data_IF_427304865169
#
_entry.id   IF_427304865169
#
_cell.length_a   1.000
_cell.length_b   1.000
_cell.length_c   1.000
_cell.angle_alpha   90.00
_cell.angle_beta   90.00
_cell.angle_gamma   90.00
#
_symmetry.space_group_name_H-M   'P 1'
#
loop_
_entity.id
_entity.type
_entity.pdbx_description
1 polymer ?
#
# COMPACT_ATOMS: atom_id res chain seq x y z
N UNK A 1 -1.17 -13.13 -3.38
CA UNK A 1 -1.36 -13.07 -4.50
C UNK A 1 -0.67 -14.23 -4.88
N UNK A 2 0.15 -15.34 -4.14
CA UNK A 2 0.58 -16.62 -5.03
C UNK A 2 -0.41 -17.75 -4.89
N UNK A 3 -2.06 -17.90 -4.49
CA UNK A 3 -2.15 -19.09 -4.81
C UNK A 3 -3.61 -18.72 -6.16
N UNK A 4 -4.64 -18.09 -6.40
CA UNK A 4 -5.31 -17.85 -7.43
C UNK A 4 -5.07 -16.58 -8.26
N UNK A 5 -4.44 -15.68 -8.14
CA UNK A 5 -4.42 -14.38 -8.75
C UNK A 5 -5.69 -13.32 -8.63
N UNK A 6 -6.32 -13.41 -7.55
CA UNK A 6 -7.23 -13.03 -7.35
C UNK A 6 -6.85 -11.51 -7.08
N UNK A 7 -5.52 -11.17 -6.09
CA UNK A 7 -5.19 -9.96 -5.58
C UNK A 7 -3.96 -9.28 -6.98
N UNK A 8 -4.57 -10.14 -8.56
CA UNK A 8 -2.79 -9.61 -8.84
C UNK A 8 -3.44 -8.36 -10.08
N UNK A 9 -4.83 -7.82 -10.15
CA UNK A 9 -4.91 -6.78 -10.45
C UNK A 9 -4.95 -5.53 -9.40
N UNK A 10 -5.00 -5.34 -8.18
CA UNK A 10 -5.35 -4.31 -7.50
C UNK A 10 -4.26 -3.71 -7.46
N UNK A 11 -2.82 -4.13 -7.44
CA UNK A 11 -1.93 -3.22 -7.61
C UNK A 11 -1.62 -2.05 -8.81
N UNK A 12 -2.03 -2.70 -9.93
CA UNK A 12 -2.06 -1.96 -11.39
C UNK A 12 -3.81 -1.59 -11.51
N UNK A 13 -4.48 -1.03 -11.57
CA UNK A 13 -5.35 -0.09 -11.52
C UNK A 13 -4.83 1.27 -11.60
N UNK A 14 -5.49 1.68 -12.97
CA UNK A 14 -4.98 2.84 -13.73
C UNK A 14 -5.09 4.06 -13.05
N UNK A 15 -6.04 4.18 -12.22
CA UNK A 15 -5.97 5.65 -11.77
C UNK A 15 -5.44 5.55 -10.23
N UNK A 16 -4.96 4.14 -9.62
CA UNK A 16 -4.10 4.36 -8.46
C UNK A 16 -2.32 4.60 -9.60
N UNK A 17 -2.35 4.08 -10.26
CA UNK A 17 -0.99 3.88 -10.73
C UNK A 17 -0.60 5.63 -10.99
N UNK A 18 -1.29 6.19 -11.65
CA UNK A 18 -1.87 7.45 -12.46
C UNK A 18 -1.46 8.55 -10.90
N UNK A 19 -2.22 8.04 -9.62
CA UNK A 19 -2.40 8.98 -8.94
C UNK A 19 -0.74 8.70 -7.84
N UNK A 20 -0.17 7.41 -8.11
CA UNK A 20 0.93 7.14 -7.62
C UNK A 20 2.46 7.85 -8.17
N UNK A 21 2.21 7.87 -9.89
CA UNK A 21 2.79 8.82 -10.25
C UNK A 21 2.84 10.63 -10.50
N UNK A 22 1.45 11.18 -10.15
CA UNK A 22 1.40 12.62 -9.65
C UNK A 22 1.82 12.60 -8.46
N UNK A 23 2.17 12.02 -7.49
CA UNK A 23 2.11 12.45 -6.20
C UNK A 23 3.60 11.81 -6.09
N UNK A 24 4.51 10.64 -6.65
CA UNK A 24 5.85 10.70 -6.20
C UNK A 24 6.50 11.76 -7.41
N UNK A 25 6.00 12.03 -8.27
CA UNK A 25 6.92 13.01 -9.01
C UNK A 25 7.69 12.24 -10.07
N UNK A 26 6.94 11.00 -10.43
CA UNK A 26 7.26 10.20 -11.58
C UNK A 26 7.03 8.68 -11.59
N UNK A 27 7.63 8.02 -12.61
CA UNK A 27 7.41 6.17 -12.74
C UNK A 27 8.30 5.53 -11.89
N UNK A 28 9.64 6.29 -11.32
CA UNK A 28 10.09 5.42 -10.28
C UNK A 28 9.60 4.94 -9.19
N UNK A 29 8.95 4.10 -9.20
CA UNK A 29 8.06 3.56 -8.07
C UNK A 29 8.25 2.06 -8.36
N UNK A 30 7.90 2.22 -6.80
CA UNK A 30 7.55 0.31 -6.88
C UNK A 30 6.08 -0.40 -5.86
N UNK A 31 5.73 -1.24 -5.84
CA UNK A 31 4.74 -1.77 -5.00
C UNK A 31 5.68 -1.97 -3.53
N UNK A 32 5.38 -1.56 -2.70
CA UNK A 32 5.91 -1.49 -1.14
C UNK A 32 4.90 -2.88 -0.22
N UNK A 33 3.76 -2.57 -0.19
CA UNK A 33 3.30 -3.96 0.54
C UNK A 33 1.54 -3.65 -0.26
N UNK A 34 0.92 -4.71 0.18
CA UNK A 34 -0.48 -5.07 0.45
C UNK A 34 -1.11 -5.96 1.26
N UNK A 35 -2.05 -5.48 2.00
CA UNK A 35 -2.44 -6.11 3.07
C UNK A 35 -3.86 -6.34 3.19
N UNK A 36 -4.70 -6.97 3.40
CA UNK A 36 -5.82 -6.82 3.83
C UNK A 36 -5.95 -6.84 5.75
N UNK A 37 -7.28 -5.90 5.53
CA UNK A 37 -6.88 -4.94 7.08
C UNK A 37 -8.95 -4.90 7.52
N UNK A 38 -8.85 -5.89 9.14
CA UNK A 38 -10.30 -5.53 9.11
C UNK A 38 -10.02 -4.60 10.64
N UNK A 39 -10.87 -4.43 10.96
CA UNK A 39 -11.88 -4.02 11.98
C UNK A 39 -12.47 -4.54 12.75
N UNK A 40 -12.46 -5.48 13.29
CA UNK A 40 -13.63 -6.28 14.04
C UNK A 40 -14.37 -5.04 15.29
N UNK A 41 -15.94 -5.65 15.89
CA UNK A 41 -16.35 -4.98 16.42
C UNK A 41 -15.76 -4.60 18.33
N UNK A 42 -15.65 -3.28 18.50
CA UNK A 42 -14.93 -3.15 19.78
C UNK A 42 -13.52 -3.02 19.33
N UNK A 43 -12.86 -3.39 18.38
CA UNK A 43 -11.05 -2.70 17.84
C UNK A 43 -11.14 -2.02 17.04
N UNK A 44 -9.75 -1.80 16.60
CA UNK A 44 -9.66 -1.12 15.66
C UNK A 44 -8.80 0.41 15.91
N UNK A 45 -8.94 0.91 16.88
CA UNK A 45 -8.23 1.94 17.66
C UNK A 45 -6.65 1.81 17.27
N UNK A 46 -6.59 3.19 17.06
CA UNK A 46 -4.98 3.66 17.08
C UNK A 46 -4.60 4.71 17.48
N UNK A 47 -3.43 5.06 17.93
CA UNK A 47 -2.79 6.65 17.95
C UNK A 47 -2.69 7.21 16.67
N UNK A 48 -2.64 8.47 16.21
CA UNK A 48 -2.49 9.52 15.09
C UNK A 48 -1.13 9.04 14.61
N UNK A 49 -0.57 8.76 13.72
CA UNK A 49 0.66 8.21 13.34
C UNK A 49 0.71 8.39 11.71
N UNK A 50 2.23 8.60 11.28
CA UNK A 50 2.61 7.98 9.63
C UNK A 50 3.50 7.29 9.33
N UNK A 51 3.26 6.60 8.71
CA UNK A 51 3.80 5.31 8.76
C UNK A 51 5.34 5.40 8.13
N UNK A 52 5.69 6.45 7.84
CA UNK A 52 7.35 6.90 6.89
C UNK A 52 7.72 8.38 7.56
N UNK A 53 7.74 8.22 8.84
CA UNK A 53 8.06 9.26 9.63
C UNK A 53 7.87 10.69 8.75
N UNK A 54 8.80 11.70 8.98
CA UNK A 54 8.89 12.64 8.11
C UNK A 54 8.85 13.12 7.02
N UNK A 55 8.53 14.08 6.21
CA UNK A 55 8.27 13.93 5.04
C UNK A 55 9.66 15.32 4.44
N UNK A 56 11.11 14.54 3.96
CA UNK A 56 12.28 15.26 3.71
C UNK A 56 11.72 16.17 3.06
N UNK A 57 11.00 15.93 1.40
CA UNK A 57 10.87 16.74 0.58
C UNK A 57 9.32 17.66 0.79
N UNK A 58 9.22 17.47 1.92
CA UNK A 58 7.54 18.36 2.48
C UNK A 58 7.65 20.42 1.90
N UNK A 59 8.92 21.10 2.52
CA UNK A 59 9.16 21.87 2.03
C UNK A 59 10.15 22.14 0.89
N UNK A 60 10.47 21.25 -0.06
CA UNK A 60 10.79 21.30 -1.30
C UNK A 60 9.92 22.27 -2.33
N UNK A 61 10.26 22.83 -3.45
CA UNK A 61 9.26 23.31 -4.85
C UNK A 61 9.61 22.73 -5.89
N UNK A 62 9.09 21.83 -6.43
CA UNK A 62 7.28 21.56 -6.04
C UNK A 62 7.78 20.49 -4.80
N UNK A 63 7.05 19.84 -3.77
CA UNK A 63 7.16 19.16 -2.87
C UNK A 63 7.35 17.88 -3.25
N UNK A 64 8.03 17.18 -3.05
CA UNK A 64 8.47 15.72 -3.31
C UNK A 64 8.21 14.58 -2.27
N UNK A 65 7.40 13.52 -2.55
CA UNK A 65 6.69 12.39 -1.51
C UNK A 65 7.16 11.62 -1.82
N UNK A 66 7.58 10.64 -0.81
CA UNK A 66 7.98 9.31 -0.67
C UNK A 66 7.86 7.97 -1.05
N UNK A 67 6.19 8.38 -0.97
CA UNK A 67 4.92 7.46 -1.36
C UNK A 67 3.30 7.53 -1.51
N UNK A 68 2.70 6.85 -1.54
CA UNK A 68 1.24 6.68 -1.37
C UNK A 68 0.80 5.61 -0.65
N UNK A 69 -0.16 5.85 0.19
CA UNK A 69 -0.81 4.74 0.52
C UNK A 69 -1.94 4.64 -0.41
N UNK A 70 -2.65 3.43 -0.12
CA UNK A 70 -4.23 3.42 -0.80
C UNK A 70 -5.08 2.78 0.03
N UNK A 71 -6.31 2.61 -0.20
CA UNK A 71 -7.92 2.17 0.98
C UNK A 71 -8.48 1.64 -0.16
N UNK A 72 -8.88 0.58 -0.59
CA UNK A 72 -10.02 0.29 -1.02
C UNK A 72 -11.09 -0.48 -0.93
N UNK A 73 -11.82 0.31 0.02
CA UNK A 73 -13.30 -0.03 0.75
C UNK A 73 -13.79 -1.81 0.55
N UNK A 74 -13.83 -2.90 0.90
CA UNK A 74 -14.27 -4.30 0.99
C UNK A 74 -15.75 -3.78 1.51
N UNK A 75 -15.71 -3.38 2.40
CA UNK A 75 -17.22 -3.28 3.34
C UNK A 75 -17.34 -1.01 3.12
N UNK A 76 -18.41 -0.42 3.73
CA UNK A 76 -18.45 0.69 3.49
C UNK A 76 -18.14 0.88 4.73
N UNK A 77 -17.38 2.77 4.62
CA UNK A 77 -16.30 3.03 5.77
C UNK A 77 -17.26 4.53 6.56
N UNK A 78 -18.18 4.26 7.72
CA UNK A 78 -18.94 5.16 8.55
C UNK A 78 -18.46 5.45 9.75
N UNK A 79 -19.19 6.56 10.11
CA UNK A 79 -18.66 6.89 11.38
C UNK A 79 -18.24 6.20 12.68
N UNK A 80 -19.61 4.89 12.86
CA UNK A 80 -19.40 4.54 13.64
C UNK A 80 -18.54 2.65 13.34
N UNK A 81 -18.22 2.27 12.41
CA UNK A 81 -17.78 1.14 11.87
C UNK A 81 -15.92 1.37 11.65
N UNK A 82 -15.56 2.25 12.55
CA UNK A 82 -14.07 2.02 12.71
C UNK A 82 -13.22 2.70 11.51
N UNK A 83 -14.03 3.48 10.75
CA UNK A 83 -13.36 4.47 9.89
C UNK A 83 -12.32 5.08 10.21
N UNK A 84 -10.93 5.33 9.07
CA UNK A 84 -9.76 6.11 9.20
C UNK A 84 -9.74 7.40 9.49
N UNK A 85 -9.07 8.00 10.45
CA UNK A 85 -9.29 9.26 10.79
C UNK A 85 -8.08 10.10 10.05
N UNK A 86 -7.49 10.91 9.22
CA UNK A 86 -6.39 11.59 9.20
C UNK A 86 -6.42 13.12 9.01
N UNK A 87 -5.62 14.04 9.39
CA UNK A 87 -4.97 15.26 9.24
C UNK A 87 -4.42 15.72 8.21
N UNK A 88 -5.77 17.13 7.43
CA UNK A 88 -5.21 17.47 6.16
C UNK A 88 -4.64 18.04 6.48
N UNK A 89 -3.21 18.19 5.18
CA UNK A 89 -2.42 19.13 5.50
C UNK A 89 -1.07 19.11 6.13
N UNK A 90 -0.94 17.95 6.75
CA UNK A 90 -0.05 17.15 7.76
C UNK A 90 1.20 16.70 7.35
N UNK A 91 1.00 16.08 5.90
CA UNK A 91 2.61 15.84 4.96
C UNK A 91 2.88 16.85 4.56
N UNK A 92 1.93 18.19 4.59
CA UNK A 92 3.57 19.85 4.21
C UNK A 92 4.00 20.19 5.02
N UNK A 93 4.05 19.75 6.66
CA UNK A 93 4.83 20.65 7.67
C UNK A 93 5.82 19.81 7.83
N UNK A 94 6.45 18.71 7.19
CA UNK A 94 7.57 17.78 7.58
C UNK A 94 7.75 17.69 8.88
N UNK A 95 6.62 17.59 9.84
CA UNK A 95 6.49 16.92 11.26
C UNK A 95 5.97 15.20 11.14
N UNK A 96 6.18 14.93 12.28
CA UNK A 96 5.65 13.50 12.50
C UNK A 96 4.77 13.59 13.95
N UNK A 97 3.92 12.43 14.05
CA UNK A 97 3.02 12.20 15.43
C UNK A 97 3.94 12.45 16.58
N UNK A 98 5.58 12.77 17.14
CA UNK A 98 6.01 13.88 18.07
C UNK A 98 5.86 14.89 18.03
N UNK A 99 5.54 15.11 17.12
CA UNK A 99 4.75 16.77 17.53
C UNK A 99 3.54 16.94 18.38
N UNK A 100 2.97 16.04 18.53
CA UNK A 100 1.53 15.83 19.13
C UNK A 100 1.74 16.10 20.67
N UNK A 101 1.18 16.93 21.32
CA UNK A 101 1.22 16.26 22.90
C UNK A 101 0.48 15.11 23.06
N UNK A 102 -0.24 14.38 22.84
CA UNK A 102 -1.21 13.25 23.21
C UNK A 102 -1.32 13.02 21.68
N UNK A 103 -0.97 11.84 21.14
CA UNK A 103 -1.28 11.43 19.78
C UNK A 103 -2.78 10.26 19.42
N UNK A 104 -3.43 10.38 20.81
CA UNK A 104 -4.51 9.42 21.27
C UNK A 104 -5.77 10.37 21.43
N UNK A 105 -5.43 11.46 21.14
CA UNK A 105 -6.60 12.78 21.21
C UNK A 105 -7.09 12.57 19.76
N UNK A 106 -8.35 13.00 19.99
CA UNK A 106 -8.71 13.57 18.83
C UNK A 106 -7.91 15.20 18.24
N UNK A 107 -8.02 15.59 16.79
CA UNK A 107 -6.97 16.29 16.01
C UNK A 107 -8.24 17.46 15.35
N UNK A 108 -7.93 18.77 15.85
CA UNK A 108 -8.87 19.64 15.24
C UNK A 108 -9.38 19.99 14.52
N UNK A 109 -8.49 19.39 13.53
CA UNK A 109 -8.20 19.41 11.83
C UNK A 109 -8.14 17.71 11.40
N UNK A 110 -8.88 16.72 12.07
CA UNK A 110 -9.21 15.35 11.36
C UNK A 110 -10.30 15.34 11.12
N UNK A 111 -10.26 14.38 9.79
CA UNK A 111 -11.57 14.24 8.32
C UNK A 111 -11.67 12.52 8.72
N UNK A 112 -12.95 11.95 8.74
CA UNK A 112 -12.95 10.48 8.28
C UNK A 112 -12.81 10.22 6.69
N UNK A 113 -12.39 9.25 6.55
CA UNK A 113 -12.40 8.32 5.57
C UNK A 113 -13.73 7.96 5.35
N UNK A 114 -15.02 8.54 4.96
CA UNK A 114 -16.08 7.74 4.59
C UNK A 114 -16.67 6.97 2.82
N UNK A 115 -16.79 6.33 2.85
CA UNK A 115 -17.49 5.89 1.44
C UNK A 115 -18.21 4.75 1.78
N UNK A 116 -19.14 4.26 0.43
CA UNK A 116 -19.59 2.63 0.17
C UNK A 116 -18.33 1.91 -0.28
N UNK A 117 -18.72 0.68 -0.22
CA UNK A 117 -17.57 -0.42 -0.64
C UNK A 117 -17.69 0.08 -2.41
N UNK A 118 -16.22 -0.74 -2.55
CA UNK A 118 -16.02 0.21 -3.89
C UNK A 118 -14.59 1.40 -3.70
N UNK A 119 -15.27 2.22 -2.99
CA UNK A 119 -14.11 3.51 -3.24
C UNK A 119 -12.58 2.89 -2.72
N UNK A 120 -12.14 3.63 -3.32
CA UNK A 120 -10.37 3.91 -3.37
C UNK A 120 -10.29 5.18 -2.40
N UNK A 121 -9.20 5.22 -1.89
CA UNK A 121 -9.04 6.78 -1.02
C UNK A 121 -7.45 6.12 -1.35
N UNK A 122 -7.05 7.32 -1.96
CA UNK A 122 -5.61 7.45 -2.04
C UNK A 122 -4.68 8.88 -0.97
N UNK A 123 -3.53 8.42 -0.32
CA UNK A 123 -3.04 9.52 0.52
C UNK A 123 -1.61 9.42 0.79
N UNK A 124 -0.70 10.45 0.52
CA UNK A 124 0.66 10.30 1.16
C UNK A 124 0.86 9.36 2.15
N UNK A 125 1.94 8.54 2.20
CA UNK A 125 2.33 8.20 3.30
C UNK A 125 2.51 8.97 4.75
N UNK A 126 3.22 10.06 4.75
CA UNK A 126 3.47 10.72 5.62
C UNK A 126 2.40 11.62 5.66
N UNK A 127 0.92 11.18 5.41
CA UNK A 127 0.00 11.96 6.18
C UNK A 127 -0.37 11.13 7.73
N UNK A 128 -1.04 12.18 8.99
CA UNK A 128 -0.64 11.68 9.85
C UNK A 128 -2.78 11.29 9.75
N UNK A 129 -2.51 9.97 10.24
CA UNK A 129 -3.40 9.18 10.28
C UNK A 129 -3.82 8.14 11.29
N UNK A 130 -4.91 7.63 11.69
CA UNK A 130 -5.31 6.36 12.68
C UNK A 130 -6.53 5.91 12.05
N UNK A 131 -6.69 4.15 12.56
CA UNK A 131 -7.93 3.89 12.77
C UNK A 131 -8.40 4.15 14.00
N UNK A 132 -10.11 4.12 13.66
CA UNK A 132 -10.54 4.49 15.01
C UNK A 132 -11.46 3.31 15.46
N UNK A 133 -11.78 3.56 16.64
CA UNK A 133 -12.88 2.22 17.44
C UNK A 133 -13.95 1.82 16.59
N UNK A 134 -14.40 0.44 15.92
CA UNK A 134 -15.36 -0.04 15.67
C UNK A 134 -16.55 -0.44 16.21
N UNK A 135 -17.77 0.89 16.30
CA UNK A 135 -18.42 1.30 17.73
C UNK A 135 -19.89 0.03 17.24
N UNK A 136 -19.74 -0.38 15.74
CA UNK A 136 -20.96 -1.49 15.00
C UNK A 136 -20.61 -2.65 15.47
N UNK A 137 -21.72 -3.50 14.90
CA UNK A 137 -22.12 -4.97 15.03
C UNK A 137 -21.23 -5.86 13.83
N UNK A 138 -20.40 -5.08 12.78
CA UNK A 138 -19.80 -5.77 11.57
C UNK A 138 -18.40 -5.66 11.50
N UNK A 139 -17.48 -6.52 11.11
CA UNK A 139 -16.25 -6.06 10.68
C UNK A 139 -16.42 -5.40 9.51
N UNK A 140 -15.26 -4.25 9.84
CA UNK A 140 -15.35 -3.56 8.71
C UNK A 140 -13.94 -4.01 7.96
N UNK A 141 -14.02 -4.08 6.66
CA UNK A 141 -12.50 -4.53 6.05
C UNK A 141 -12.19 -3.80 4.68
N UNK A 142 -10.82 -3.49 4.25
CA UNK A 142 -10.41 -3.02 3.49
C UNK A 142 -9.54 -3.96 2.91
N UNK A 143 -8.44 -3.43 1.47
CA UNK A 143 -7.33 -3.80 0.99
C UNK A 143 -6.56 -2.59 1.52
N UNK A 144 -5.20 -2.34 2.07
CA UNK A 144 -4.52 -1.20 2.07
C UNK A 144 -3.17 -1.99 0.82
N UNK A 145 -2.89 -1.13 0.05
CA UNK A 145 -1.48 -1.21 -0.94
C UNK A 145 -1.02 0.67 -0.94
N UNK A 146 0.70 0.08 -0.99
CA UNK A 146 1.36 0.87 -0.77
C UNK A 146 2.53 1.14 -1.78
N UNK A 147 2.23 2.32 -2.60
CA UNK A 147 3.49 2.45 -3.58
C UNK A 147 4.60 3.74 -3.12
N UNK A 148 6.07 3.05 -2.96
CA UNK A 148 6.98 3.90 -2.50
C UNK A 148 8.12 3.87 -3.44
N UNK A 149 8.61 5.23 -3.95
CA UNK A 149 10.12 5.70 -4.81
C UNK A 149 11.02 4.06 -4.39
N UNK A 150 11.58 3.55 -5.71
CA UNK A 150 12.36 2.90 -5.87
C UNK A 150 13.61 3.15 -4.70
N UNK A 151 14.33 3.68 -4.67
CA UNK A 151 15.43 4.18 -3.57
C UNK A 151 15.04 3.69 -1.98
N UNK A 152 13.88 3.18 -2.34
CA UNK A 152 12.97 2.92 -0.69
C UNK A 152 13.11 1.35 -0.47
N UNK A 153 13.31 0.81 0.54
CA UNK A 153 13.34 -0.97 0.62
C UNK A 153 11.99 -1.19 0.21
N UNK A 154 11.12 -2.08 -0.14
CA UNK A 154 9.63 -3.08 0.02
C UNK A 154 9.89 -3.40 1.26
N UNK A 155 8.72 -3.69 2.10
CA UNK A 155 8.28 -3.56 3.41
C UNK A 155 8.52 -5.53 2.91
N UNK A 156 8.67 -5.80 1.92
CA UNK A 156 8.54 -7.20 1.54
C UNK A 156 9.08 -7.51 0.33
N UNK A 157 10.42 -8.59 0.23
CA UNK A 157 11.12 -8.40 -1.09
C UNK A 157 10.38 -9.44 -1.94
N UNK A 158 9.45 -8.61 -2.94
CA UNK A 158 8.60 -9.25 -3.63
C UNK A 158 9.49 -9.98 -4.84
N UNK A 159 10.61 -10.49 -5.00
CA UNK A 159 11.06 -10.82 -6.01
C UNK A 159 11.50 -12.54 -5.03
N UNK A 160 12.05 -12.21 -4.40
CA UNK A 160 11.80 -13.39 -3.21
C UNK A 160 10.88 -13.62 -2.46
N UNK A 161 9.90 -13.35 -2.35
CA UNK A 161 8.45 -13.76 -1.81
C UNK A 161 7.17 -14.51 -3.04
N UNK A 162 7.66 -14.27 -4.25
CA UNK A 162 6.72 -14.44 -5.74
C UNK A 162 6.99 -15.92 -5.56
N UNK A 163 6.25 -16.99 -5.54
CA UNK A 163 6.54 -18.82 -5.45
C UNK A 163 6.50 -18.06 -7.19
N UNK A 164 7.17 -19.46 -7.54
CA UNK A 164 7.49 -19.67 -9.17
C UNK A 164 6.01 -19.88 -9.89
N UNK A 165 5.25 -20.66 -9.38
CA UNK A 165 3.96 -20.66 -10.63
C UNK A 165 3.17 -19.29 -10.25
N UNK A 166 3.19 -17.93 -9.38
CA UNK A 166 2.77 -16.38 -9.56
C UNK A 166 3.41 -15.95 -10.93
N UNK A 167 4.81 -15.86 -10.92
CA UNK A 167 5.99 -15.79 -11.49
C UNK A 167 4.97 -16.11 -13.34
N UNK A 168 4.91 -17.67 -13.60
CA UNK A 168 4.53 -18.60 -14.33
C UNK A 168 3.70 -17.86 -14.62
N UNK A 169 2.52 -17.86 -14.00
CA UNK A 169 1.08 -16.81 -14.49
C UNK A 169 0.91 -15.67 -14.67
N UNK A 170 1.98 -14.53 -14.06
CA UNK A 170 1.84 -13.09 -14.53
C UNK A 170 2.65 -13.17 -15.84
N UNK A 171 3.48 -13.62 -16.15
CA UNK A 171 3.99 -13.61 -17.37
C UNK A 171 3.41 -13.71 -18.81
N UNK A 172 2.16 -14.79 -18.47
CA UNK A 172 0.72 -15.05 -19.82
C UNK A 172 0.62 -14.09 -19.82
N UNK A 173 0.34 -12.33 -19.29
CA UNK A 173 -0.34 -11.54 -19.63
C UNK A 173 0.32 -10.60 -19.42
N UNK A 174 -0.81 -9.50 -20.46
CA UNK A 174 0.45 -7.72 -20.51
C UNK A 174 0.03 -7.27 -18.80
N UNK A 175 -1.66 -7.37 -18.66
CA UNK A 175 -1.37 -6.69 -16.89
C UNK A 175 -0.65 -7.80 -15.74
N UNK A 176 -0.29 -8.91 -16.25
CA UNK A 176 0.37 -9.60 -14.99
C UNK A 176 2.36 -8.97 -14.99
N UNK A 177 2.37 -9.23 -16.53
CA UNK A 177 4.19 -8.29 -16.59
C UNK A 177 3.94 -6.53 -16.18
N UNK A 178 2.75 -5.95 -16.11
CA UNK A 178 2.89 -4.32 -15.34
C UNK A 178 2.97 -4.95 -14.03
N UNK A 179 1.90 -5.78 -13.02
CA UNK A 179 2.57 -6.16 -11.91
C UNK A 179 3.87 -6.70 -11.62
N UNK A 180 4.73 -7.44 -11.87
CA UNK A 180 5.64 -7.46 -11.94
C UNK A 180 6.69 -6.84 -12.28
N UNK A 181 6.34 -5.92 -12.98
CA UNK A 181 7.08 -4.51 -13.28
C UNK A 181 7.13 -3.47 -12.03
N UNK A 182 5.92 -3.27 -11.39
CA UNK A 182 5.53 -2.54 -10.04
C UNK A 182 6.13 -3.11 -8.39
N UNK A 183 6.01 -4.95 -8.80
CA UNK A 183 6.65 -5.27 -8.30
C UNK A 183 8.37 -5.38 -7.52
N UNK A 184 8.71 -4.58 -8.79
CA UNK A 184 10.00 -4.29 -8.85
C UNK A 184 11.01 -5.86 -9.60
N UNK A 185 10.04 -6.27 -10.23
CA UNK A 185 10.76 -7.44 -11.04
C UNK A 185 11.26 -7.19 -12.60
N UNK A 186 11.68 -6.58 -12.83
CA UNK A 186 12.21 -5.63 -14.12
C UNK A 186 13.47 -5.95 -14.64
N UNK A 187 14.40 -6.48 -13.98
CA UNK A 187 15.53 -6.84 -13.91
C UNK A 187 15.81 -7.76 -15.29
N UNK A 188 16.42 -7.35 -16.37
CA UNK A 188 16.46 -8.07 -17.51
C UNK A 188 17.30 -9.05 -17.59
N UNK A 189 18.30 -8.92 -16.16
CA UNK A 189 19.24 -10.40 -15.88
C UNK A 189 18.57 -11.47 -15.13
N UNK A 190 17.06 -10.87 -14.46
CA UNK A 190 16.71 -12.09 -13.88
C UNK A 190 16.41 -12.95 -14.09
N UNK A 191 16.92 -14.69 -14.31
CA UNK A 191 16.45 -15.69 -15.45
C UNK A 191 14.65 -16.24 -15.24
N UNK A 192 14.08 -15.61 -14.20
CA UNK A 192 12.62 -15.98 -13.78
C UNK A 192 11.80 -14.98 -14.86
N UNK A 193 12.47 -13.61 -15.74
CA UNK A 193 11.69 -12.58 -16.43
C UNK A 193 11.50 -13.07 -17.93
N UNK A 194 12.54 -14.24 -18.50
CA UNK A 194 12.46 -14.76 -19.52
C UNK A 194 11.35 -15.45 -20.12
N UNK A 195 11.19 -15.72 -21.16
CA UNK A 195 9.74 -15.76 -21.71
C UNK A 195 10.01 -17.68 -22.01
N UNK A 196 11.01 -18.17 -21.47
CA UNK A 196 11.77 -19.27 -22.11
C UNK A 196 11.71 -19.61 -20.56
N UNK A 197 11.28 -18.97 -19.32
CA UNK A 197 11.68 -19.89 -17.97
C UNK A 197 10.48 -20.68 -17.98
N UNK A 198 10.72 -21.62 -17.73
CA UNK A 198 9.76 -23.09 -16.90
C UNK A 198 9.96 -23.48 -15.50
N UNK A 199 9.03 -23.59 -14.36
CA UNK A 199 9.20 -24.26 -13.62
C UNK A 199 10.08 -25.09 -12.61
N UNK A 200 10.39 -26.09 -13.83
CA UNK A 200 11.36 -27.15 -13.73
C UNK A 200 12.94 -26.13 -14.01
N UNK A 201 13.26 -25.24 -14.27
CA UNK A 201 14.68 -24.63 -14.38
C UNK A 201 14.99 -23.89 -13.41
N UNK A 202 14.10 -24.37 -12.13
CA UNK A 202 14.66 -23.73 -10.35
C UNK A 202 15.91 -24.80 -10.22
N UNK A 203 16.96 -24.36 -9.74
CA UNK A 203 17.69 -25.54 -8.68
C UNK A 203 16.98 -25.66 -7.91
N UNK A 204 17.58 -27.00 -7.03
CA UNK A 204 16.67 -27.56 -5.91
C UNK A 204 17.18 -26.69 -4.60
N UNK A 205 16.60 -26.05 -4.63
CA UNK A 205 16.49 -25.13 -3.48
C UNK A 205 15.19 -25.20 -2.28
N UNK A 206 15.84 -25.32 -1.17
CA UNK A 206 14.98 -25.45 -0.05
C UNK A 206 13.63 -24.49 -0.44
N UNK A 207 12.56 -24.92 -0.21
CA UNK A 207 11.43 -23.67 0.18
C UNK A 207 11.79 -23.44 1.46
N UNK A 208 11.49 -21.84 1.26
CA UNK A 208 11.27 -21.39 3.35
C UNK A 208 10.16 -22.05 3.93
N UNK A 209 10.82 -22.55 4.93
CA UNK A 209 9.82 -23.36 6.12
C UNK A 209 9.21 -22.01 6.80
N UNK A 210 7.39 -21.89 6.78
CA UNK A 210 7.15 -20.54 7.33
C UNK A 210 6.91 -20.93 8.51
#
# INVERSE_FOLDING_TARGET
MNDDGFFDAVPVQPKLLAAAVHVIGGSDFRWFSLNTRGSPPGLGEQALHTDHGPNPGALETPPRYSGINSVLMLSPFTEQNGSTRMVSGWHRTGDTQEALADPSAPHPDEQRMLGPAGTVVVFSVHILHSGTRNDSEQTRSCIHTSFMRRDRPQQVNQREAAAPQTIARLMRTAKGRATMAVMGMQDEDDPRLRDDYTINDQPDSEAPRL
#
